data_IF_000170836585
#
_entry.id   IF_000170836585
#
_cell.length_a   1.000
_cell.length_b   1.000
_cell.length_c   1.000
_cell.angle_alpha   90.00
_cell.angle_beta   90.00
_cell.angle_gamma   90.00
#
_symmetry.space_group_name_H-M   'P 1'
#
loop_
_entity.id
_entity.type
_entity.pdbx_description
1 polymer ?
#
# COMPACT_ATOMS: atom_id res chain seq x y z
N UNK A 1 10.37 46.99 36.81
CA UNK A 1 10.56 45.93 36.61
C UNK A 1 9.09 45.53 35.67
N UNK A 2 8.39 45.51 34.60
CA UNK A 2 7.22 45.26 34.21
C UNK A 2 6.98 44.26 33.31
N UNK A 3 6.05 43.79 33.29
CA UNK A 3 5.13 42.64 33.08
C UNK A 3 4.93 42.43 31.50
N UNK A 4 5.66 41.29 30.99
CA UNK A 4 5.44 41.60 29.43
C UNK A 4 3.84 40.77 29.37
N UNK A 5 3.03 41.36 29.03
CA UNK A 5 1.42 40.86 28.39
C UNK A 5 1.62 40.13 27.52
N UNK A 6 0.79 38.75 28.03
CA UNK A 6 0.93 37.31 27.65
C UNK A 6 0.31 37.49 26.29
N UNK A 7 -0.23 38.55 25.39
CA UNK A 7 -1.12 38.93 24.38
C UNK A 7 -0.09 38.48 23.32
N UNK A 8 1.15 39.27 23.51
CA UNK A 8 2.25 39.20 22.16
C UNK A 8 2.68 37.80 21.67
N UNK A 9 3.03 37.05 22.15
CA UNK A 9 3.40 35.81 21.75
C UNK A 9 1.99 35.51 21.24
N UNK A 10 0.93 35.06 21.76
CA UNK A 10 0.18 34.64 21.14
C UNK A 10 -0.02 35.17 19.31
N UNK A 11 0.23 36.52 19.47
CA UNK A 11 0.09 37.59 18.21
C UNK A 11 1.36 36.54 17.50
N UNK A 12 2.33 36.50 17.51
CA UNK A 12 3.46 36.30 16.86
C UNK A 12 3.16 34.81 16.49
N UNK A 13 3.01 33.56 17.13
CA UNK A 13 2.39 32.28 16.90
C UNK A 13 1.25 32.29 15.81
N UNK A 14 0.25 33.21 15.86
CA UNK A 14 -0.53 33.24 14.64
C UNK A 14 -0.62 33.96 13.82
N UNK A 15 0.80 34.98 13.81
CA UNK A 15 1.19 35.11 12.29
C UNK A 15 1.91 33.87 11.12
N UNK A 16 2.62 33.40 12.30
CA UNK A 16 3.59 32.16 11.70
C UNK A 16 2.66 31.27 11.17
N UNK A 17 1.21 30.95 12.01
CA UNK A 17 0.59 30.01 11.05
C UNK A 17 -0.48 30.74 10.07
N UNK A 18 -0.51 31.75 10.03
CA UNK A 18 -1.23 32.20 8.99
C UNK A 18 -0.25 32.34 7.76
N UNK A 19 1.07 32.98 8.05
CA UNK A 19 1.83 32.95 6.54
C UNK A 19 2.36 31.46 6.21
N UNK A 20 2.48 30.14 7.11
CA UNK A 20 2.22 29.38 6.79
C UNK A 20 1.00 28.43 5.79
N UNK A 21 -0.12 28.64 6.37
CA UNK A 21 -1.35 28.32 6.06
C UNK A 21 -1.37 29.28 4.28
N UNK A 22 -0.54 30.44 4.22
CA UNK A 22 -0.93 31.14 2.89
C UNK A 22 0.08 30.77 2.23
N UNK A 23 1.10 30.06 2.33
CA UNK A 23 2.23 29.41 1.49
C UNK A 23 1.77 28.15 1.28
N UNK A 24 1.35 27.67 1.73
CA UNK A 24 0.82 26.35 1.35
C UNK A 24 -0.40 26.20 0.68
N UNK A 25 -1.16 27.38 0.90
CA UNK A 25 -2.54 27.70 0.02
C UNK A 25 -2.04 28.13 -1.71
N UNK A 26 -0.33 28.98 -1.54
CA UNK A 26 -0.36 29.66 -2.60
C UNK A 26 0.19 28.63 -3.75
N UNK A 27 0.89 27.43 -3.14
CA UNK A 27 1.99 27.16 -3.39
C UNK A 27 1.50 25.88 -4.49
N UNK A 28 -0.39 25.92 -5.06
CA UNK A 28 -0.76 25.07 -5.73
C UNK A 28 -0.88 25.61 -7.04
N UNK A 29 0.67 26.30 -8.12
CA UNK A 29 0.35 26.92 -8.89
C UNK A 29 0.82 25.62 -9.99
N UNK A 30 -0.13 25.13 -11.03
CA UNK A 30 0.10 24.22 -11.48
C UNK A 30 1.17 24.09 -12.64
N UNK A 31 2.05 24.84 -12.83
CA UNK A 31 2.95 24.98 -14.11
C UNK A 31 4.62 25.15 -13.38
N UNK A 32 4.58 25.18 -12.40
CA UNK A 32 6.15 25.05 -11.44
C UNK A 32 6.99 23.30 -11.34
N UNK A 33 6.63 22.47 -12.81
CA UNK A 33 7.62 21.63 -12.86
C UNK A 33 8.99 22.24 -13.08
N UNK A 34 9.72 22.06 -11.55
CA UNK A 34 11.11 22.57 -11.68
C UNK A 34 11.76 22.96 -10.22
N UNK A 35 11.38 22.46 -9.07
CA UNK A 35 12.21 22.70 -8.10
C UNK A 35 12.07 21.09 -7.06
N UNK A 36 12.47 19.93 -7.74
CA UNK A 36 11.89 19.18 -7.16
C UNK A 36 13.27 18.74 -5.84
N UNK A 37 14.27 19.41 -5.37
CA UNK A 37 15.14 19.25 -4.76
C UNK A 37 14.95 20.98 -3.38
N UNK A 38 14.71 20.35 -2.23
CA UNK A 38 14.51 21.39 -1.41
C UNK A 38 13.26 21.18 -0.41
N UNK A 39 12.47 20.48 -0.17
CA UNK A 39 11.69 20.30 0.86
C UNK A 39 11.85 18.67 1.62
N UNK A 40 12.61 18.95 2.32
CA UNK A 40 13.36 17.53 2.81
C UNK A 40 11.55 17.18 3.57
N UNK A 41 10.74 18.11 4.15
CA UNK A 41 9.62 17.30 4.85
C UNK A 41 8.38 16.79 3.60
N UNK A 42 8.76 17.24 2.30
CA UNK A 42 7.95 16.49 1.19
C UNK A 42 8.40 15.23 1.05
N UNK A 43 9.69 14.86 1.02
CA UNK A 43 10.60 13.78 0.55
C UNK A 43 9.83 13.04 1.37
N UNK A 44 10.44 13.51 2.70
CA UNK A 44 9.55 12.59 3.79
C UNK A 44 8.84 11.99 3.98
N UNK A 45 7.60 13.01 3.26
CA UNK A 45 6.18 12.19 3.29
C UNK A 45 5.87 11.97 2.76
N UNK A 46 6.30 11.59 0.77
CA UNK A 46 6.10 10.88 -0.06
C UNK A 46 7.18 9.34 0.34
N UNK A 47 8.12 9.09 0.75
CA UNK A 47 8.69 8.36 1.21
C UNK A 47 8.01 7.37 2.05
N UNK A 48 7.33 7.78 3.21
CA UNK A 48 6.56 7.40 3.88
C UNK A 48 5.54 6.82 3.67
N UNK A 49 4.68 7.51 2.41
CA UNK A 49 3.61 6.52 1.92
C UNK A 49 3.78 5.92 0.65
N UNK A 50 5.06 5.79 0.10
CA UNK A 50 5.64 4.54 -0.64
C UNK A 50 6.17 3.91 0.09
N UNK A 51 6.57 3.69 1.51
CA UNK A 51 6.74 2.63 2.25
C UNK A 51 5.31 1.94 2.94
N UNK A 52 4.30 2.82 3.52
CA UNK A 52 2.68 2.27 3.55
C UNK A 52 1.89 1.70 2.11
N UNK A 53 2.21 1.92 1.06
CA UNK A 53 1.50 1.27 0.09
C UNK A 53 2.40 0.13 -0.44
N UNK A 54 3.89 0.13 -0.29
CA UNK A 54 4.50 -1.12 -0.49
C UNK A 54 4.14 -2.39 0.77
N UNK A 55 3.88 -1.71 1.62
CA UNK A 55 3.76 -2.91 2.98
C UNK A 55 2.06 -3.36 2.39
N UNK A 56 1.21 -2.44 1.90
CA UNK A 56 -0.19 -2.76 1.91
C UNK A 56 -0.25 -3.98 0.69
N UNK A 57 0.63 -3.27 -0.52
CA UNK A 57 0.97 -4.04 -1.79
C UNK A 57 1.28 -5.42 -1.42
N UNK A 58 2.50 -5.42 -0.55
CA UNK A 58 3.00 -6.72 -0.03
C UNK A 58 2.18 -7.75 0.08
N UNK A 59 1.18 -7.00 1.17
CA UNK A 59 -0.01 -8.33 1.85
C UNK A 59 -0.83 -9.43 0.49
N UNK A 60 -1.03 -8.38 -0.29
CA UNK A 60 -2.03 -8.83 -1.40
C UNK A 60 -1.21 -9.99 -2.33
N UNK A 61 0.47 -9.27 -2.74
CA UNK A 61 0.84 -9.87 -3.69
C UNK A 61 1.38 -11.74 -2.66
N UNK A 62 1.82 -11.22 -1.64
CA UNK A 62 1.84 -12.65 -0.80
C UNK A 62 0.78 -13.65 -0.81
N UNK A 63 -0.14 -13.23 -0.46
CA UNK A 63 -1.54 -14.28 -0.85
C UNK A 63 -1.52 -14.59 -2.02
N UNK A 64 -1.47 -13.84 -2.96
CA UNK A 64 -1.69 -14.11 -4.78
C UNK A 64 -0.66 -15.59 -4.74
N UNK A 65 0.81 -15.12 -4.24
CA UNK A 65 1.54 -16.13 -4.85
C UNK A 65 1.58 -16.99 -3.84
N UNK A 66 0.92 -17.00 -2.67
CA UNK A 66 0.37 -18.31 -1.90
C UNK A 66 -0.32 -18.80 -2.76
N UNK A 67 -1.85 -18.59 -2.72
CA UNK A 67 -2.79 -19.21 -3.46
C UNK A 67 -2.11 -19.98 -4.94
N UNK A 68 -1.07 -19.11 -5.40
CA UNK A 68 -0.64 -19.76 -6.77
C UNK A 68 0.24 -20.60 -6.86
N UNK A 69 0.60 -20.91 -5.18
CA UNK A 69 2.01 -22.14 -5.51
C UNK A 69 0.42 -23.52 -4.81
N UNK A 70 -0.12 -22.71 -3.98
CA UNK A 70 -1.25 -24.25 -3.54
C UNK A 70 -1.19 -25.18 -4.06
N UNK A 71 -0.82 -26.92 -3.90
CA UNK A 71 -1.14 -27.58 -4.95
C UNK A 71 -2.77 -27.97 -4.84
N UNK A 72 -3.49 -27.51 -3.97
CA UNK A 72 -4.73 -28.06 -4.05
C UNK A 72 -5.93 -27.37 -5.49
N UNK A 73 -6.68 -28.33 -5.72
CA UNK A 73 -7.87 -28.80 -6.66
C UNK A 73 -8.93 -27.10 -6.49
N UNK A 74 -9.14 -27.49 -5.61
CA UNK A 74 -10.65 -26.51 -5.22
C UNK A 74 -10.45 -25.36 -4.47
N UNK A 75 -10.70 -23.79 -4.98
CA UNK A 75 -10.81 -22.67 -4.28
C UNK A 75 -10.63 -22.66 -2.78
N UNK A 76 -11.55 -23.09 -2.54
CA UNK A 76 -11.25 -23.02 -0.86
C UNK A 76 -10.25 -23.69 -0.04
N UNK A 77 -9.47 -24.90 -0.38
CA UNK A 77 -8.38 -25.79 0.24
C UNK A 77 -7.46 -25.05 -0.30
N UNK A 78 -7.00 -24.32 -1.41
CA UNK A 78 -5.96 -22.98 -2.08
C UNK A 78 -6.14 -21.85 -0.86
N UNK A 79 -7.28 -21.43 -0.60
CA UNK A 79 -7.41 -19.99 0.11
C UNK A 79 -6.96 -20.75 1.54
N UNK A 80 -7.74 -21.76 2.27
CA UNK A 80 -7.14 -22.83 3.14
C UNK A 80 -5.95 -22.74 3.40
N UNK A 81 -5.08 -22.99 2.02
CA UNK A 81 -3.37 -23.40 2.52
C UNK A 81 -2.51 -21.92 2.17
N UNK A 82 -3.50 -21.26 1.35
CA UNK A 82 -2.77 -20.11 1.34
C UNK A 82 -3.12 -19.27 2.76
N UNK A 83 -3.70 -19.38 3.45
CA UNK A 83 -3.72 -18.40 4.66
C UNK A 83 -2.99 -19.19 5.84
N UNK A 84 -2.76 -20.12 5.88
CA UNK A 84 -2.03 -21.18 6.55
C UNK A 84 -0.26 -20.93 6.39
N UNK A 85 -0.63 -20.66 5.16
CA UNK A 85 1.58 -20.34 4.79
C UNK A 85 2.06 -18.80 4.66
N UNK A 86 1.49 -18.12 4.22
CA UNK A 86 1.46 -16.79 4.05
C UNK A 86 0.57 -15.90 5.04
N UNK A 87 0.06 -16.41 6.02
CA UNK A 87 -0.77 -15.35 7.20
C UNK A 87 0.29 -14.94 7.96
N UNK A 88 1.53 -15.95 8.45
CA UNK A 88 2.89 -15.49 9.11
C UNK A 88 3.09 -14.29 8.30
N UNK A 89 3.38 -13.81 7.40
CA UNK A 89 4.02 -12.58 6.86
C UNK A 89 3.35 -11.51 7.54
N UNK A 90 1.66 -11.12 7.49
CA UNK A 90 1.30 -10.73 8.27
C UNK A 90 1.27 -10.26 9.43
N UNK A 91 2.04 -11.26 10.35
CA UNK A 91 2.26 -11.05 11.72
C UNK A 91 3.05 -9.58 12.17
N UNK A 92 4.25 -9.21 11.46
CA UNK A 92 4.89 -7.95 11.41
C UNK A 92 3.90 -6.61 11.61
N UNK A 93 2.87 -7.06 10.51
CA UNK A 93 2.04 -5.55 10.07
C UNK A 93 1.10 -5.20 11.33
N UNK A 94 0.36 -6.85 12.32
CA UNK A 94 -0.11 -6.89 12.97
C UNK A 94 0.69 -6.05 14.40
N UNK A 95 1.90 -5.99 14.61
CA UNK A 95 2.44 -5.89 15.62
C UNK A 95 2.55 -4.14 15.47
N UNK A 96 2.92 -3.72 14.24
CA UNK A 96 2.98 -2.43 13.88
C UNK A 96 1.52 -1.82 13.98
N UNK A 97 0.29 -2.37 13.95
CA UNK A 97 -0.83 -1.47 14.26
C UNK A 97 -1.47 -1.97 15.96
N UNK A 98 -0.62 -2.92 16.40
CA UNK A 98 -0.79 -2.62 18.05
C UNK A 98 0.29 -1.74 18.61
N UNK A 99 0.95 -1.32 18.26
CA UNK A 99 2.01 -0.14 18.41
C UNK A 99 1.29 1.46 18.27
N UNK A 100 0.59 0.84 17.18
CA UNK A 100 -0.45 2.25 16.83
C UNK A 100 -1.36 2.88 17.18
N UNK A 101 -1.92 1.47 17.82
CA UNK A 101 -2.76 1.90 19.05
C UNK A 101 -2.59 2.45 20.05
N UNK A 102 -0.87 1.63 21.15
CA UNK A 102 -0.65 2.54 21.77
C UNK A 102 -0.37 4.27 21.45
N UNK A 103 0.07 4.23 20.61
CA UNK A 103 -0.06 5.70 19.97
C UNK A 103 -1.32 6.65 20.58
N UNK A 104 -2.45 6.00 20.13
CA UNK A 104 -3.75 6.75 20.24
C UNK A 104 -4.27 7.20 21.69
N UNK A 105 -3.58 6.32 22.49
CA UNK A 105 -3.60 6.50 24.21
C UNK A 105 -2.73 7.95 24.67
N UNK A 106 -1.47 8.52 23.91
CA UNK A 106 -0.70 9.18 24.37
C UNK A 106 -1.49 11.10 24.33
N UNK A 107 -1.48 11.74 25.25
CA UNK A 107 -2.08 12.88 25.93
C UNK A 107 -1.47 14.17 24.85
N UNK A 108 -0.15 13.71 23.57
CA UNK A 108 0.59 14.74 22.94
C UNK A 108 -0.20 14.42 21.29
N UNK A 109 -1.32 15.69 20.59
CA UNK A 109 -1.91 15.56 19.84
C UNK A 109 -1.16 14.78 19.02
N UNK A 110 0.19 15.19 17.94
CA UNK A 110 0.50 15.08 17.00
C UNK A 110 1.49 13.54 17.29
N UNK A 111 1.31 12.99 18.49
CA UNK A 111 1.60 11.22 18.11
C UNK A 111 -0.14 10.58 18.07
N UNK A 112 -0.82 10.96 18.64
CA UNK A 112 -2.12 10.80 18.16
C UNK A 112 -3.19 10.86 17.06
N UNK A 113 -2.29 11.80 16.30
CA UNK A 113 -2.83 12.56 14.77
C UNK A 113 -2.09 11.06 13.89
N UNK A 114 -0.70 11.25 14.11
CA UNK A 114 0.18 10.19 13.45
C UNK A 114 -0.40 8.69 13.82
N UNK A 115 -0.73 8.62 14.80
CA UNK A 115 -1.20 6.89 15.48
C UNK A 115 -2.47 6.53 15.13
N UNK A 116 -3.88 7.71 14.28
CA UNK A 116 -4.59 7.09 14.21
C UNK A 116 -4.72 7.01 12.44
N UNK A 117 -3.66 7.61 11.90
CA UNK A 117 -3.23 7.59 10.77
C UNK A 117 -2.82 6.35 10.21
N UNK A 118 -2.03 6.01 10.98
CA UNK A 118 -1.37 4.28 10.88
C UNK A 118 -1.88 3.67 11.35
N UNK A 119 -2.63 3.59 11.90
CA UNK A 119 -3.47 2.52 12.52
C UNK A 119 -4.74 1.87 11.68
N UNK A 120 -5.43 3.08 10.67
CA UNK A 120 -6.40 3.22 10.08
C UNK A 120 -5.62 2.49 8.28
N UNK A 121 -4.60 3.08 8.10
CA UNK A 121 -3.92 2.09 6.97
C UNK A 121 -3.67 1.01 6.91
N UNK A 122 -3.12 0.40 7.93
CA UNK A 122 -2.57 -0.66 8.24
C UNK A 122 -3.63 -1.67 8.87
N UNK A 123 -4.92 -1.12 9.39
CA UNK A 123 -5.81 -2.00 9.93
C UNK A 123 -6.97 -2.05 8.57
N UNK A 124 -6.72 -1.15 8.04
CA UNK A 124 -7.88 -1.54 6.59
C UNK A 124 -6.76 -2.48 5.44
N UNK A 125 -5.68 -2.08 5.54
CA UNK A 125 -5.43 -2.91 4.63
C UNK A 125 -5.00 -4.76 4.96
N UNK A 126 -4.84 -4.66 6.43
CA UNK A 126 -5.23 -6.23 6.58
C UNK A 126 -6.72 -6.73 6.84
N UNK A 127 -7.54 -5.90 6.85
CA UNK A 127 -9.07 -6.34 6.91
C UNK A 127 -9.32 -6.27 5.27
N UNK A 128 -8.76 -5.80 4.34
CA UNK A 128 -8.99 -5.89 2.53
C UNK A 128 -8.15 -7.21 2.32
N UNK A 129 -7.03 -7.04 2.43
CA UNK A 129 -6.20 -8.24 2.59
C UNK A 129 -6.33 -10.12 2.61
N UNK A 130 -6.66 -9.86 4.28
CA UNK A 130 -7.63 -11.37 5.13
C UNK A 130 -8.61 -11.57 4.23
N UNK A 131 -9.75 -10.24 4.72
CA UNK A 131 -10.72 -10.55 4.66
C UNK A 131 -11.71 -10.31 2.91
N UNK A 132 -11.75 -9.28 2.30
CA UNK A 132 -12.02 -9.09 1.22
C UNK A 132 -11.48 -9.49 -0.04
N UNK A 133 -10.17 -9.42 -0.02
CA UNK A 133 -9.15 -10.47 -1.20
C UNK A 133 -9.27 -11.98 -1.14
N UNK A 134 -9.17 -12.27 -0.10
CA UNK A 134 -8.91 -13.67 0.45
C UNK A 134 -10.67 -14.59 0.02
N UNK A 135 -11.29 -13.63 0.70
CA UNK A 135 -13.28 -14.21 -0.14
C UNK A 135 -13.03 -14.28 -1.60
N UNK A 136 -12.50 -12.93 -2.27
CA UNK A 136 -12.76 -12.72 -3.70
C UNK A 136 -12.13 -14.14 -4.51
N UNK A 137 -10.68 -14.74 -3.47
CA UNK A 137 -10.22 -16.08 -4.46
C UNK A 137 -10.66 -17.09 -3.76
N UNK A 138 -11.65 -17.15 -2.35
CA UNK A 138 -12.54 -18.35 -2.58
C UNK A 138 -13.45 -18.43 -3.65
N UNK A 139 -14.45 -17.14 -4.04
CA UNK A 139 -15.54 -17.27 -5.05
C UNK A 139 -15.21 -17.13 -6.02
N UNK A 140 -14.31 -16.41 -6.98
CA UNK A 140 -14.07 -16.36 -8.07
C UNK A 140 -12.16 -16.76 -8.51
N UNK A 141 -11.95 -17.27 -7.65
CA UNK A 141 -10.22 -17.64 -7.64
C UNK A 141 -10.10 -18.38 -8.95
N UNK A 142 -8.65 -18.50 -9.23
CA UNK A 142 -8.64 -19.36 -10.96
C UNK A 142 -8.44 -20.58 -10.00
N UNK A 143 -8.41 -21.50 -10.78
CA UNK A 143 -8.45 -22.94 -10.83
C UNK A 143 -7.59 -23.50 -11.79
N UNK A 144 -6.68 -24.47 -11.59
CA UNK A 144 -5.97 -25.31 -12.41
C UNK A 144 -5.11 -24.65 -13.29
N UNK A 145 -5.10 -24.96 -15.24
CA UNK A 145 -4.48 -23.53 -15.62
C UNK A 145 -4.93 -22.99 -16.25
N UNK A 146 -5.83 -22.00 -15.69
CA UNK A 146 -6.73 -20.88 -16.23
C UNK A 146 -5.87 -19.69 -16.07
N UNK A 147 -5.45 -19.05 -16.95
CA UNK A 147 -4.42 -18.24 -16.61
C UNK A 147 -3.13 -18.32 -16.92
N UNK A 148 -2.86 -19.69 -17.21
CA UNK A 148 -0.97 -19.28 -17.88
C UNK A 148 -0.30 -19.24 -18.76
N UNK A 149 0.38 -18.05 -18.54
CA UNK A 149 1.37 -18.11 -19.70
C UNK A 149 2.04 -19.24 -20.49
N UNK A 150 2.09 -20.08 -19.85
CA UNK A 150 3.30 -21.35 -20.23
C UNK A 150 1.88 -21.50 -21.63
N UNK A 151 0.80 -21.72 -21.44
CA UNK A 151 -0.29 -22.06 -22.71
C UNK A 151 -0.16 -20.96 -23.29
N UNK A 152 -0.23 -19.79 -23.63
CA UNK A 152 -0.09 -18.80 -24.18
C UNK A 152 1.41 -18.74 -25.07
N UNK A 153 2.51 -19.27 -24.47
CA UNK A 153 3.72 -18.99 -25.20
C UNK A 153 3.69 -20.37 -26.01
N UNK A 154 3.12 -21.57 -25.37
CA UNK A 154 2.82 -22.99 -26.44
C UNK A 154 2.24 -22.76 -27.83
N UNK A 155 1.27 -21.56 -27.12
CA UNK A 155 0.31 -21.14 -28.33
C UNK A 155 1.01 -20.77 -29.53
N UNK A 156 1.27 -19.73 -29.49
CA UNK A 156 2.18 -19.06 -30.06
C UNK A 156 3.52 -19.27 -30.57
N UNK A 157 4.24 -20.47 -29.87
CA UNK A 157 5.24 -21.19 -30.56
C UNK A 157 4.41 -21.90 -31.72
N UNK A 158 3.50 -22.82 -30.97
CA UNK A 158 2.68 -23.87 -32.59
C UNK A 158 2.07 -22.91 -33.91
N UNK A 159 2.05 -21.90 -33.24
CA UNK A 159 1.19 -20.76 -34.30
C UNK A 159 2.70 -20.26 -35.41
N UNK A 160 3.42 -19.95 -35.17
CA UNK A 160 4.80 -19.70 -35.53
C UNK A 160 5.60 -21.16 -36.62
N UNK A 161 5.54 -22.15 -35.71
CA UNK A 161 5.68 -23.60 -36.26
C UNK A 161 4.95 -23.80 -37.50
N UNK A 162 3.77 -23.76 -37.28
CA UNK A 162 2.63 -24.41 -38.08
C UNK A 162 2.81 -23.21 -39.34
N UNK A 163 3.36 -22.18 -39.42
CA UNK A 163 3.14 -21.01 -40.86
C UNK A 163 4.92 -21.41 -41.15
N UNK A 164 5.87 -22.12 -41.03
CA UNK A 164 6.82 -22.42 -41.34
C UNK A 164 6.95 -23.76 -42.49
N UNK A 165 6.15 -24.66 -41.95
CA UNK A 165 6.07 -25.71 -42.37
C UNK A 165 5.38 -25.80 -44.01
N UNK A 166 4.16 -24.46 -44.06
CA UNK A 166 3.10 -23.99 -45.03
C UNK A 166 3.87 -23.80 -45.77
N UNK A 167 5.23 -23.03 -45.95
CA UNK A 167 6.15 -22.01 -47.12
C UNK A 167 7.20 -23.19 -47.39
N UNK A 168 7.63 -24.02 -46.61
CA UNK A 168 8.32 -25.41 -46.53
C UNK A 168 7.77 -26.45 -48.25
N UNK A 169 6.42 -26.29 -48.12
CA UNK A 169 5.43 -26.94 -48.97
C UNK A 169 5.27 -27.13 -50.08
N UNK A 170 5.72 -25.85 -50.72
CA UNK A 170 5.23 -24.92 -51.74
C UNK A 170 6.90 -24.90 -52.59
#
# INVERSE_FOLDING_TARGET
MGTISPSMETIVYGTKLKDAAIVVFTTIERNRIGYTKGLEIRDKWENFINEQRLLAVDYIVHLAEGYSRSVYGSREERVKDMLTQVGISVLPGAITLGASFFLLLEDLLFFVEFGAFMFATIGFSILWALGFFSTILAMFGPQNSFGSLKSLNLWIGKKFKGKQYAISAK
#
